data_IF_541161559638
#
_entry.id   IF_541161559638
#
_cell.length_a   1.000
_cell.length_b   1.000
_cell.length_c   1.000
_cell.angle_alpha   90.00
_cell.angle_beta   90.00
_cell.angle_gamma   90.00
#
_symmetry.space_group_name_H-M   'P 1'
#
loop_
_entity.id
_entity.type
_entity.pdbx_description
1 polymer ?
#
# COMPACT_ATOMS: atom_id res chain seq x y z
N UNK A 1 31.88 -13.06 32.45
CA UNK A 1 31.58 -11.94 31.83
C UNK A 1 30.36 -10.97 32.50
N UNK A 2 29.45 -10.73 33.11
CA UNK A 2 28.53 -9.36 33.65
C UNK A 2 29.33 -9.01 34.65
N UNK A 3 30.54 -9.25 35.30
CA UNK A 3 30.83 -8.60 36.75
C UNK A 3 31.41 -7.32 36.27
N UNK A 4 32.13 -7.06 35.36
CA UNK A 4 32.29 -5.75 34.30
C UNK A 4 31.17 -4.55 34.38
N UNK A 5 30.12 -5.20 33.77
CA UNK A 5 29.18 -4.19 33.11
C UNK A 5 28.61 -3.79 34.30
N UNK A 6 27.97 -4.41 35.47
CA UNK A 6 27.82 -3.82 36.75
C UNK A 6 28.20 -3.24 37.34
N UNK A 7 29.77 -3.14 37.47
CA UNK A 7 30.68 -2.10 38.42
C UNK A 7 30.48 -1.04 37.24
N UNK A 8 30.47 -0.91 35.71
CA UNK A 8 30.46 0.52 34.70
C UNK A 8 29.06 0.55 34.98
N UNK A 9 27.54 0.05 35.47
CA UNK A 9 26.68 1.06 35.46
C UNK A 9 26.40 1.50 37.37
N UNK A 10 26.99 0.90 37.66
CA UNK A 10 27.15 1.88 39.16
C UNK A 10 28.01 2.93 38.85
N UNK A 11 29.20 2.55 38.64
CA UNK A 11 29.67 3.95 38.03
C UNK A 11 29.06 5.20 37.42
N UNK A 12 27.83 5.10 36.53
CA UNK A 12 27.17 5.62 35.87
C UNK A 12 25.69 6.10 36.51
N UNK A 13 25.67 5.69 37.63
CA UNK A 13 24.39 5.69 38.41
C UNK A 13 22.88 5.26 37.39
N UNK A 14 23.57 3.68 36.73
CA UNK A 14 22.18 3.36 35.70
C UNK A 14 22.39 1.72 36.66
N UNK A 15 21.33 1.21 35.86
CA UNK A 15 21.19 -0.24 36.44
C UNK A 15 21.45 -0.88 35.08
N UNK A 16 22.18 -2.11 34.96
CA UNK A 16 22.58 -2.80 34.05
C UNK A 16 22.05 -3.01 32.56
N UNK A 17 20.99 -2.99 32.88
CA UNK A 17 19.71 -3.22 31.65
C UNK A 17 19.78 -2.26 30.91
N UNK A 18 19.61 -1.32 31.44
CA UNK A 18 19.15 0.09 30.76
C UNK A 18 20.92 0.86 30.10
N UNK A 19 21.67 0.41 31.00
CA UNK A 19 23.30 0.54 30.11
C UNK A 19 23.21 -0.12 28.91
N UNK A 20 22.91 -1.31 29.21
CA UNK A 20 23.20 -2.30 28.01
C UNK A 20 22.10 -1.83 26.76
N UNK A 21 21.02 -1.32 27.05
CA UNK A 21 19.70 -0.99 26.01
C UNK A 21 20.62 0.89 25.65
N UNK A 22 21.27 1.01 26.21
CA UNK A 22 21.79 2.75 25.71
C UNK A 22 22.83 2.09 24.44
N UNK A 23 23.69 1.27 25.03
CA UNK A 23 25.42 1.13 24.20
C UNK A 23 24.72 -0.03 23.29
N UNK A 24 23.62 -0.99 23.08
CA UNK A 24 23.45 -1.78 21.76
C UNK A 24 22.38 -1.26 20.80
N UNK A 25 21.97 0.17 21.14
CA UNK A 25 21.29 0.53 19.27
C UNK A 25 22.68 1.46 18.87
N UNK A 26 22.23 2.53 18.19
CA UNK A 26 22.92 3.52 17.26
C UNK A 26 24.59 3.65 17.74
N UNK A 27 24.67 3.72 18.84
CA UNK A 27 26.19 3.84 19.51
C UNK A 27 27.07 2.45 19.32
N UNK A 28 26.49 1.36 19.40
CA UNK A 28 27.18 -0.17 18.80
C UNK A 28 27.65 0.04 17.34
N UNK A 29 26.38 0.27 16.57
CA UNK A 29 26.78 0.96 14.66
C UNK A 29 28.06 1.73 14.90
N UNK A 30 27.89 3.01 15.58
CA UNK A 30 28.71 3.51 15.16
C UNK A 30 30.45 3.06 15.48
N UNK A 31 30.75 2.42 16.72
CA UNK A 31 31.54 1.42 17.38
C UNK A 31 32.27 0.56 16.40
N UNK A 32 31.11 -0.47 15.94
CA UNK A 32 31.40 -1.12 14.93
C UNK A 32 32.10 -0.60 13.78
N UNK A 33 31.16 0.13 13.12
CA UNK A 33 31.83 1.02 12.03
C UNK A 33 33.08 1.79 12.50
N UNK A 34 33.88 2.60 13.27
CA UNK A 34 34.93 2.53 13.44
C UNK A 34 35.96 1.53 13.94
N UNK A 35 35.59 0.72 14.59
CA UNK A 35 36.79 -0.54 14.67
C UNK A 35 36.83 -1.61 13.21
N UNK A 36 35.68 -1.32 12.13
CA UNK A 36 35.72 -1.92 11.17
C UNK A 36 37.33 -2.49 10.42
N UNK A 37 37.57 -3.49 10.06
CA UNK A 37 39.14 -4.36 9.97
C UNK A 37 39.50 -3.99 8.51
N UNK A 38 38.43 -3.60 7.69
CA UNK A 38 38.96 -2.78 6.06
C UNK A 38 38.29 -1.88 6.69
N UNK A 39 40.26 -0.87 6.31
CA UNK A 39 39.76 0.68 6.05
C UNK A 39 38.66 1.38 5.20
N UNK A 40 38.38 0.76 4.29
CA UNK A 40 37.82 2.02 2.88
C UNK A 40 35.74 1.36 3.83
N UNK A 41 36.07 0.58 4.47
CA UNK A 41 34.38 0.77 5.13
C UNK A 41 34.05 1.33 6.56
N UNK A 42 35.66 1.85 7.11
CA UNK A 42 35.67 2.87 8.28
C UNK A 42 35.15 4.00 7.94
N UNK A 43 35.07 5.04 8.77
CA UNK A 43 34.85 6.40 8.64
C UNK A 43 36.24 6.99 8.15
N UNK A 44 35.82 7.52 6.86
CA UNK A 44 37.08 8.05 6.34
C UNK A 44 37.94 9.31 6.73
N UNK A 45 37.27 10.14 7.90
CA UNK A 45 38.08 11.15 8.92
C UNK A 45 37.02 10.92 10.12
N UNK A 46 38.20 11.72 11.03
CA UNK A 46 37.02 12.09 12.43
C UNK A 46 35.96 12.77 12.25
N UNK A 47 35.86 14.03 11.17
CA UNK A 47 34.85 14.15 11.12
C UNK A 47 33.54 14.14 10.78
N UNK A 48 33.51 13.05 10.28
CA UNK A 48 32.90 11.93 9.89
C UNK A 48 31.93 11.23 10.85
N UNK A 49 33.26 10.35 12.02
CA UNK A 49 32.58 9.92 13.01
C UNK A 49 32.03 10.91 14.25
N UNK A 50 32.19 12.34 13.93
CA UNK A 50 31.65 12.92 15.25
C UNK A 50 30.40 13.66 14.64
N UNK A 51 30.29 13.74 13.35
CA UNK A 51 28.91 13.99 12.58
C UNK A 51 28.08 13.10 13.12
N UNK A 52 28.45 11.46 12.98
CA UNK A 52 27.80 10.47 13.56
C UNK A 52 27.61 10.27 15.00
N UNK A 53 28.03 10.98 15.92
CA UNK A 53 28.05 11.03 17.05
C UNK A 53 27.07 12.04 17.60
N UNK A 54 27.38 13.15 17.23
CA UNK A 54 26.30 14.56 17.06
C UNK A 54 24.59 14.09 16.71
N UNK A 55 24.59 12.64 15.48
CA UNK A 55 23.30 12.44 15.21
C UNK A 55 23.26 11.67 16.20
N UNK A 56 23.54 11.24 17.01
CA UNK A 56 23.25 10.17 18.04
C UNK A 56 22.62 11.31 18.94
N UNK A 57 23.76 12.02 19.37
CA UNK A 57 23.12 12.79 20.55
C UNK A 57 21.60 14.16 20.37
N UNK A 58 21.29 13.73 19.10
CA UNK A 58 19.80 15.00 18.64
C UNK A 58 18.93 13.32 18.25
N UNK A 59 19.23 12.41 18.22
CA UNK A 59 18.29 11.41 18.34
C UNK A 59 17.88 11.56 16.47
N UNK A 60 18.58 11.85 15.95
CA UNK A 60 18.81 11.71 14.44
C UNK A 60 19.63 10.08 14.06
N UNK A 61 19.02 9.76 12.63
CA UNK A 61 19.68 8.54 12.04
C UNK A 61 20.78 8.26 11.84
N UNK A 62 21.50 7.88 12.38
CA UNK A 62 23.40 7.40 12.46
C UNK A 62 23.34 7.09 10.99
N UNK A 63 24.74 7.34 10.12
CA UNK A 63 25.15 6.87 8.57
C UNK A 63 25.54 5.77 9.36
N UNK A 64 25.93 5.68 10.09
CA UNK A 64 26.49 3.97 10.62
C UNK A 64 25.87 2.58 10.32
N UNK A 65 24.66 2.92 10.44
CA UNK A 65 23.31 2.14 10.46
C UNK A 65 23.36 1.16 9.52
N UNK A 66 23.17 -0.14 8.60
CA UNK A 66 22.36 -0.44 7.13
C UNK A 66 21.71 0.26 6.87
N UNK A 67 21.39 -0.11 5.65
CA UNK A 67 20.21 1.11 5.18
C UNK A 67 18.47 0.43 5.56
N UNK A 68 18.01 0.50 6.72
CA UNK A 68 16.97 -0.19 7.09
C UNK A 68 15.82 1.04 7.27
N UNK A 69 14.89 0.88 6.37
CA UNK A 69 13.93 2.19 5.87
C UNK A 69 12.78 2.23 7.51
N UNK A 70 12.99 0.78 7.82
CA UNK A 70 12.47 0.73 9.29
C UNK A 70 12.92 1.55 10.02
N UNK A 71 13.73 1.52 10.43
CA UNK A 71 14.97 2.36 11.59
C UNK A 71 14.51 3.67 11.75
N UNK A 72 14.78 4.20 10.10
CA UNK A 72 14.42 5.63 9.53
C UNK A 72 12.94 6.00 9.87
N UNK A 73 11.72 5.39 9.84
CA UNK A 73 10.86 5.68 10.18
C UNK A 73 10.21 5.82 11.60
N UNK A 74 10.88 5.25 12.67
CA UNK A 74 10.74 4.81 13.45
C UNK A 74 11.12 5.69 14.75
N UNK A 75 12.80 7.01 13.76
CA UNK A 75 13.28 7.56 14.21
C UNK A 75 12.24 9.12 13.72
N UNK A 76 11.61 9.01 13.02
CA UNK A 76 11.16 10.24 12.16
C UNK A 76 9.83 10.43 13.21
N UNK A 77 9.31 9.14 13.38
CA UNK A 77 7.95 9.06 13.98
C UNK A 77 8.19 9.55 15.24
N UNK A 78 9.22 9.21 16.35
CA UNK A 78 9.73 9.62 17.55
C UNK A 78 9.99 11.04 17.34
N UNK A 79 10.67 11.51 16.92
CA UNK A 79 10.71 12.98 16.58
C UNK A 79 9.62 14.22 16.24
N UNK A 80 8.72 13.51 15.57
CA UNK A 80 7.49 13.84 14.87
C UNK A 80 6.06 13.86 15.65
N UNK A 81 6.21 13.21 17.53
CA UNK A 81 5.17 12.16 17.33
C UNK A 81 3.88 13.07 17.38
N UNK A 82 3.48 14.37 17.73
CA UNK A 82 2.53 15.15 17.53
C UNK A 82 1.97 15.39 16.20
N UNK A 83 2.90 15.83 14.98
CA UNK A 83 2.03 15.52 13.96
C UNK A 83 2.03 14.42 12.96
N UNK A 84 2.50 13.06 13.88
CA UNK A 84 2.19 11.78 13.36
C UNK A 84 0.64 11.32 13.91
N UNK A 85 0.64 12.06 15.20
CA UNK A 85 -0.67 11.63 15.85
C UNK A 85 -1.79 12.71 15.40
N UNK A 86 -1.62 13.57 14.77
CA UNK A 86 -2.27 14.35 14.06
C UNK A 86 -3.15 13.72 12.77
N UNK A 87 -2.02 13.66 12.43
CA UNK A 87 -1.90 13.13 11.23
C UNK A 87 -2.97 11.60 11.05
N UNK A 88 -2.23 10.74 11.91
CA UNK A 88 -2.97 9.46 12.11
C UNK A 88 -4.72 9.67 12.77
N UNK A 89 -4.81 10.74 13.58
CA UNK A 89 -6.23 11.34 13.73
C UNK A 89 -7.08 11.47 13.15
N UNK A 90 -6.72 12.53 12.04
CA UNK A 90 -7.24 12.99 10.47
C UNK A 90 -7.95 11.45 9.97
N UNK A 91 -6.50 11.01 9.76
CA UNK A 91 -6.56 10.10 8.74
C UNK A 91 -7.53 8.66 9.35
N UNK A 92 -7.96 8.54 10.77
CA UNK A 92 -8.63 7.87 11.07
C UNK A 92 -10.20 8.25 10.97
N UNK A 93 -10.41 9.90 11.49
CA UNK A 93 -11.53 10.86 11.39
C UNK A 93 -12.48 10.26 9.97
N UNK A 94 -11.58 10.42 8.69
CA UNK A 94 -11.59 10.50 7.18
C UNK A 94 -12.35 8.99 7.42
N UNK A 95 -11.47 7.87 7.54
CA UNK A 95 -12.13 6.49 7.59
C UNK A 95 -13.03 5.95 8.57
N UNK A 96 -13.35 6.64 9.50
CA UNK A 96 -14.97 6.52 10.07
C UNK A 96 -15.64 7.17 9.57
N UNK A 97 -15.52 8.60 9.06
CA UNK A 97 -16.84 9.25 8.47
C UNK A 97 -16.71 8.53 6.88
N UNK A 98 -16.23 8.00 6.21
CA UNK A 98 -16.07 7.13 4.83
C UNK A 98 -16.72 6.16 5.10
N UNK A 99 -16.05 5.12 6.17
CA UNK A 99 -17.33 3.74 6.82
C UNK A 99 -18.66 3.70 7.12
N UNK A 100 -18.28 5.02 7.45
CA UNK A 100 -20.55 5.53 8.60
C UNK A 100 -20.83 5.78 6.60
N UNK A 101 -20.41 7.05 5.79
CA UNK A 101 -21.11 6.76 5.11
C UNK A 101 -21.35 5.78 3.73
N UNK A 102 -20.87 5.10 3.44
CA UNK A 102 -20.41 3.60 2.96
C UNK A 102 -21.63 2.61 3.24
N UNK A 103 -21.93 2.74 5.02
CA UNK A 103 -23.09 1.87 5.39
C UNK A 103 -24.02 2.23 5.45
N UNK A 104 -24.42 3.73 5.31
CA UNK A 104 -25.65 4.03 5.23
C UNK A 104 -25.71 4.14 3.73
N UNK A 105 -25.31 4.22 2.65
CA UNK A 105 -25.23 3.59 1.11
C UNK A 105 -25.74 2.68 1.67
N UNK A 106 -24.94 1.54 1.57
CA UNK A 106 -25.24 0.54 1.81
C UNK A 106 -26.89 -0.48 2.17
N UNK A 107 -27.31 0.07 3.33
CA UNK A 107 -28.70 0.10 4.31
C UNK A 107 -29.69 0.87 3.15
N UNK A 108 -29.66 2.14 2.78
CA UNK A 108 -30.53 2.51 1.48
C UNK A 108 -30.99 1.58 0.04
N UNK A 109 -29.47 1.22 0.03
CA UNK A 109 -29.86 0.30 -1.75
C UNK A 109 -30.75 -0.98 -1.12
N UNK A 110 -30.41 -1.28 0.32
CA UNK A 110 -31.29 -2.52 0.72
C UNK A 110 -32.77 -2.37 0.72
N UNK A 111 -33.01 -1.52 0.72
CA UNK A 111 -35.19 -1.03 1.18
C UNK A 111 -35.12 -0.79 -0.68
N UNK A 112 -34.18 0.00 -1.25
CA UNK A 112 -34.84 0.32 -2.64
C UNK A 112 -34.83 -0.96 -3.54
N UNK A 113 -33.77 -1.91 -3.35
CA UNK A 113 -33.75 -3.34 -3.78
C UNK A 113 -35.08 -4.57 -3.37
N UNK A 114 -35.95 -4.26 -2.24
CA UNK A 114 -36.96 -4.70 -1.48
C UNK A 114 -38.24 -4.32 -1.58
N UNK A 115 -38.33 -2.88 -2.65
CA UNK A 115 -39.35 -1.76 -3.01
C UNK A 115 -39.46 -2.56 -4.66
N UNK A 116 -38.31 -2.44 -5.37
CA UNK A 116 -38.76 -3.41 -6.54
C UNK A 116 -38.99 -4.73 -6.82
N UNK A 117 -38.64 -5.66 -5.78
CA UNK A 117 -39.12 -7.07 -5.73
C UNK A 117 -40.72 -7.12 -5.08
N UNK A 118 -41.18 -6.03 -4.30
CA UNK A 118 -42.52 -6.18 -3.91
C UNK A 118 -43.24 -5.66 -5.19
N UNK A 119 -42.72 -4.71 -6.37
CA UNK A 119 -43.71 -3.94 -7.73
C UNK A 119 -43.95 -5.22 -7.86
N UNK A 120 -42.78 -6.35 -8.65
CA UNK A 120 -42.52 -7.17 -9.62
C UNK A 120 -43.67 -8.05 -9.70
N UNK A 121 -44.32 -8.56 -8.80
CA UNK A 121 -44.92 -9.85 -8.16
C UNK A 121 -46.92 -9.33 -8.25
N UNK A 122 -46.60 -8.29 -8.60
CA UNK A 122 -48.33 -7.54 -8.66
C UNK A 122 -48.25 -7.63 -10.44
N UNK A 123 -47.55 -7.18 -11.31
CA UNK A 123 -47.69 -7.08 -12.57
C UNK A 123 -47.58 -8.62 -13.17
N UNK A 124 -47.47 -9.40 -12.60
CA UNK A 124 -47.70 -10.43 -13.51
C UNK A 124 -48.86 -11.23 -13.15
N UNK A 125 -49.99 -10.36 -12.20
CA UNK A 125 -51.18 -11.28 -11.66
C UNK A 125 -52.37 -10.50 -12.43
N UNK A 126 -52.21 -10.28 -13.76
CA UNK A 126 -52.90 -9.35 -14.51
C UNK A 126 -52.92 -10.31 -16.12
N UNK A 127 -53.38 -11.47 -15.98
CA UNK A 127 -54.23 -12.34 -16.91
C UNK A 127 -55.24 -11.51 -18.22
N UNK A 128 -54.78 -10.54 -18.68
CA UNK A 128 -55.40 -9.69 -19.89
C UNK A 128 -55.93 -10.49 -21.03
N UNK A 129 -57.36 -11.04 -20.14
CA UNK A 129 -58.54 -11.28 -20.87
C UNK A 129 -58.93 -10.29 -22.15
N UNK A 130 -58.56 -10.20 -23.21
CA UNK A 130 -59.16 -10.17 -24.10
C UNK A 130 -59.50 -10.55 -24.91
N UNK A 131 -60.83 -11.53 -25.06
CA UNK A 131 -61.88 -11.77 -26.13
C UNK A 131 -62.81 -11.41 -26.30
N UNK A 132 -62.49 -11.31 -28.00
CA UNK A 132 -63.39 -10.80 -28.58
C UNK A 132 -63.08 -10.05 -29.74
N UNK A 133 -62.67 -11.00 -31.20
CA UNK A 133 -64.12 -11.16 -31.75
C UNK A 133 -63.90 -10.04 -33.17
N UNK A 134 -63.57 -10.06 -34.40
CA UNK A 134 -63.88 -9.52 -35.56
C UNK A 134 -62.93 -9.21 -37.03
N UNK A 135 -63.30 -11.24 -37.71
CA UNK A 135 -62.93 -11.16 -39.12
C UNK A 135 -62.16 -10.23 -39.54
N UNK A 136 -61.81 -10.37 -40.80
CA UNK A 136 -61.40 -10.12 -42.17
C UNK A 136 -60.40 -9.36 -42.51
N UNK A 137 -59.47 -8.97 -43.35
CA UNK A 137 -59.30 -9.83 -44.72
C UNK A 137 -58.02 -9.46 -44.72
N UNK A 138 -57.09 -10.62 -45.75
CA UNK A 138 -56.34 -10.40 -47.04
C UNK A 138 -55.57 -9.43 -46.79
N UNK A 139 -53.97 -9.78 -46.98
CA UNK A 139 -52.73 -9.45 -47.72
C UNK A 139 -51.82 -10.61 -47.73
N UNK A 140 -51.20 -11.00 -48.45
CA UNK A 140 -50.21 -12.05 -48.91
C UNK A 140 -50.21 -12.63 -50.45
N UNK A 141 -49.61 -12.78 -51.10
CA UNK A 141 -47.87 -12.22 -50.78
C UNK A 141 -47.54 -11.68 -52.22
N UNK A 142 -46.39 -10.87 -52.03
CA UNK A 142 -45.87 -10.59 -53.32
C UNK A 142 -44.25 -10.33 -52.95
N UNK A 143 -43.41 -11.17 -53.88
CA UNK A 143 -42.03 -11.45 -53.46
C UNK A 143 -40.60 -10.59 -54.57
N UNK A 144 -39.85 -11.24 -53.65
CA UNK A 144 -38.77 -10.75 -54.74
C UNK A 144 -37.72 -9.42 -54.55
N UNK A 145 -36.41 -9.28 -54.46
CA UNK A 145 -35.59 -10.31 -54.89
C UNK A 145 -34.18 -9.53 -54.66
N UNK A 146 -32.92 -10.07 -54.51
CA UNK A 146 -31.69 -9.77 -54.50
C UNK A 146 -31.23 -8.57 -54.21
N UNK A 147 -29.60 -8.67 -53.74
CA UNK A 147 -28.82 -7.55 -53.43
C UNK A 147 -28.02 -8.06 -52.24
N UNK A 148 -26.78 -8.81 -53.27
CA UNK A 148 -25.72 -9.08 -52.28
C UNK A 148 -24.56 -7.69 -52.23
N UNK A 149 -23.65 -8.22 -51.42
CA UNK A 149 -22.53 -7.29 -51.05
C UNK A 149 -22.37 -7.55 -49.55
N UNK A 150 -21.18 -8.98 -49.04
CA UNK A 150 -19.88 -8.78 -49.41
C UNK A 150 -19.15 -7.77 -49.26
N UNK A 151 -18.33 -8.20 -47.92
CA UNK A 151 -16.63 -8.32 -47.27
C UNK A 151 -17.34 -8.34 -45.99
N UNK A 152 -16.46 -8.79 -45.23
CA UNK A 152 -14.51 -9.31 -44.68
C UNK A 152 -14.71 -9.07 -43.48
N UNK A 153 -13.77 -10.16 -43.51
CA UNK A 153 -12.72 -10.51 -42.18
C UNK A 153 -12.75 -9.59 -41.14
N UNK A 154 -12.48 -10.12 -39.80
CA UNK A 154 -11.92 -10.59 -39.47
C UNK A 154 -11.69 -11.44 -38.30
N UNK A 155 -11.18 -13.07 -38.24
CA UNK A 155 -10.69 -12.96 -36.85
C UNK A 155 -8.95 -13.12 -36.92
N UNK A 156 -8.30 -13.59 -36.29
CA UNK A 156 -8.32 -14.78 -34.65
C UNK A 156 -7.47 -14.29 -33.92
N UNK A 157 -7.65 -14.81 -32.63
CA UNK A 157 -7.25 -15.47 -31.51
C UNK A 157 -6.06 -15.14 -31.03
N UNK A 158 -5.50 -14.45 -30.13
CA UNK A 158 -3.89 -14.28 -29.87
C UNK A 158 -3.59 -15.05 -28.67
N UNK A 159 -3.49 -16.01 -28.91
CA UNK A 159 -3.07 -16.73 -27.39
C UNK A 159 -1.49 -16.39 -27.11
N UNK A 160 -1.15 -16.25 -25.86
CA UNK A 160 0.33 -16.42 -25.44
C UNK A 160 1.29 -15.89 -25.80
N UNK A 161 1.51 -15.31 -24.66
CA UNK A 161 3.25 -15.53 -24.32
C UNK A 161 4.02 -14.62 -23.55
N UNK A 162 4.03 -15.02 -22.19
CA UNK A 162 5.18 -14.74 -21.09
C UNK A 162 6.66 -14.07 -22.21
N UNK A 163 7.12 -13.18 -22.31
CA UNK A 163 8.24 -12.36 -21.63
C UNK A 163 9.17 -11.87 -20.83
N UNK A 164 9.88 -12.97 -20.25
CA UNK A 164 11.72 -12.34 -19.72
C UNK A 164 11.92 -11.11 -20.63
N UNK A 165 12.59 -10.89 -19.51
CA UNK A 165 13.79 -10.20 -20.28
C UNK A 165 14.06 -8.48 -19.74
N UNK A 166 14.02 -8.08 -18.78
CA UNK A 166 14.94 -7.05 -18.59
C UNK A 166 16.23 -7.53 -18.51
N UNK A 167 16.77 -7.69 -19.24
CA UNK A 167 18.45 -7.27 -19.07
C UNK A 167 18.92 -6.22 -19.94
N UNK A 168 20.33 -5.63 -19.11
CA UNK A 168 20.81 -4.52 -19.73
C UNK A 168 20.51 -3.05 -19.18
N UNK A 169 21.49 -2.81 -18.36
CA UNK A 169 22.95 -2.08 -18.47
C UNK A 169 23.27 -1.10 -18.01
N UNK A 170 24.23 -1.41 -17.07
CA UNK A 170 25.49 -0.59 -16.51
C UNK A 170 25.93 -0.20 -17.80
N UNK A 171 26.45 0.73 -17.73
CA UNK A 171 27.66 1.28 -17.02
C UNK A 171 28.17 2.68 -16.66
N UNK A 172 29.07 2.40 -15.59
CA UNK A 172 30.47 3.12 -15.69
C UNK A 172 30.16 5.07 -15.37
N UNK A 173 30.39 5.51 -13.78
CA UNK A 173 31.52 6.59 -14.65
C UNK A 173 32.25 6.66 -12.65
N UNK A 174 33.76 6.82 -13.53
CA UNK A 174 34.74 6.69 -12.54
C UNK A 174 35.32 8.36 -12.37
N UNK A 175 35.82 8.26 -11.35
CA UNK A 175 37.20 9.46 -10.96
C UNK A 175 37.66 9.43 -9.34
#
# INVERSE_FOLDING_TARGET
>A
MGHTATQVAERRRTDPVTLRRLVTGDLNWIVLKAVEKTRQRRYPSVSELAADIRRHLVDQPVLACPPSRMYRVRKYVRRHRAGVLAAAGVAAALLFGFAATAWEASVAHRERTQALAHEGFGRRAQPGGHRGTGTRRAARPESATAGARGRAAEGPCRGSSDRRAYTRQLPAFRA
#
